data_IF_926970851259
#
_entry.id   IF_926970851259
#
_cell.length_a   1.000
_cell.length_b   1.000
_cell.length_c   1.000
_cell.angle_alpha   90.00
_cell.angle_beta   90.00
_cell.angle_gamma   90.00
#
_symmetry.space_group_name_H-M   'P 1'
#
loop_
_entity.id
_entity.type
_entity.pdbx_description
1 polymer ?
#
# COMPACT_ATOMS: atom_id res chain seq x y z
N UNK A 1 -9.31 3.57 12.66
CA UNK A 1 -8.67 3.03 13.71
C UNK A 1 -9.74 2.71 15.40
N UNK A 2 -10.37 1.73 14.32
CA UNK A 2 -11.77 1.56 15.56
C UNK A 2 -11.47 0.05 15.76
N UNK A 3 -11.21 -0.81 15.09
CA UNK A 3 -10.40 -1.85 14.97
C UNK A 3 -10.15 -2.86 16.35
N UNK A 4 -9.71 -3.62 17.00
CA UNK A 4 -9.86 -4.15 18.18
C UNK A 4 -7.99 -4.74 18.01
N UNK A 5 -6.78 -4.50 18.26
CA UNK A 5 -5.62 -4.90 18.38
C UNK A 5 -5.55 -5.85 17.80
N UNK A 6 -6.18 -6.74 18.85
CA UNK A 6 -6.21 -8.50 18.21
C UNK A 6 -6.54 -8.64 16.37
N UNK A 7 -7.94 -7.76 16.09
CA UNK A 7 -7.97 -8.31 15.17
C UNK A 7 -7.06 -7.15 13.05
N UNK A 8 -6.68 -6.41 14.15
CA UNK A 8 -5.51 -6.07 13.44
C UNK A 8 -4.39 -6.60 13.08
N UNK A 9 -3.75 -7.49 14.29
CA UNK A 9 -2.50 -8.42 14.53
C UNK A 9 -3.33 -9.55 13.58
N UNK A 10 -4.15 -10.13 13.42
CA UNK A 10 -4.80 -10.93 12.85
C UNK A 10 -4.63 -10.96 11.22
N UNK A 11 -5.07 -9.40 10.76
CA UNK A 11 -5.15 -9.14 9.66
C UNK A 11 -3.62 -9.18 8.72
N UNK A 12 -2.60 -8.23 9.41
CA UNK A 12 -1.46 -7.89 9.46
C UNK A 12 -1.11 -9.29 9.07
N UNK A 13 -0.89 -10.55 9.68
CA UNK A 13 -0.39 -11.72 9.59
C UNK A 13 -1.05 -12.18 8.51
N UNK A 14 -1.95 -12.40 7.92
CA UNK A 14 -2.80 -12.92 6.98
C UNK A 14 -2.27 -12.04 5.47
N UNK A 15 -1.88 -10.85 5.84
CA UNK A 15 -1.97 -9.95 4.78
C UNK A 15 -0.71 -10.14 4.03
N UNK A 16 -0.70 -10.35 2.36
CA UNK A 16 0.52 -10.77 1.56
C UNK A 16 0.96 -9.37 1.58
N UNK A 17 0.34 -7.90 1.45
CA UNK A 17 0.66 -6.84 0.93
C UNK A 17 1.95 -5.93 1.82
N UNK A 18 2.78 -5.62 1.58
CA UNK A 18 3.76 -4.89 1.66
C UNK A 18 3.38 -3.36 2.68
N UNK A 19 2.60 -2.64 1.75
CA UNK A 19 2.18 -1.42 2.56
C UNK A 19 0.38 -1.62 2.05
N UNK A 20 0.05 -1.27 3.44
CA UNK A 20 -1.37 -0.92 4.04
C UNK A 20 -1.84 0.47 3.91
N UNK A 21 -3.06 0.23 3.53
CA UNK A 21 -4.12 1.88 3.49
C UNK A 21 -4.38 1.75 4.99
N UNK A 22 -4.23 3.48 5.85
CA UNK A 22 -4.76 3.62 6.37
C UNK A 22 -6.62 4.78 6.87
N UNK A 23 -7.70 4.01 7.04
CA UNK A 23 -8.63 4.70 7.27
C UNK A 23 -9.12 4.73 8.72
N UNK A 24 -9.54 5.83 8.87
CA UNK A 24 -10.53 6.27 9.64
C UNK A 24 -11.75 6.47 9.69
N UNK A 25 -11.99 5.23 10.62
CA UNK A 25 -13.92 5.43 10.53
C UNK A 25 -14.47 4.52 9.66
N UNK A 26 -13.88 4.16 9.27
CA UNK A 26 -14.47 3.00 7.78
C UNK A 26 -14.52 3.50 6.40
N UNK A 27 -14.09 5.07 6.82
CA UNK A 27 -14.40 6.10 5.09
C UNK A 27 -13.56 5.75 4.23
N UNK A 28 -13.67 4.57 3.23
CA UNK A 28 -12.63 4.31 2.86
C UNK A 28 -11.99 4.94 1.27
N UNK A 29 -13.18 6.15 1.15
CA UNK A 29 -12.71 7.17 0.50
C UNK A 29 -12.36 8.35 0.66
N UNK A 30 -11.48 8.37 1.66
CA UNK A 30 -10.66 9.28 2.47
C UNK A 30 -9.49 8.59 3.30
N UNK A 31 -8.57 8.10 2.45
CA UNK A 31 -7.58 7.18 3.24
C UNK A 31 -6.84 8.24 3.93
N UNK A 32 -5.87 8.27 4.84
CA UNK A 32 -5.06 9.36 5.47
C UNK A 32 -3.72 8.93 4.76
N UNK A 33 -3.23 7.78 4.49
CA UNK A 33 -2.11 7.77 3.75
C UNK A 33 -1.90 5.69 3.69
N UNK A 34 -0.30 5.97 3.80
CA UNK A 34 -0.40 3.97 4.24
C UNK A 34 0.66 4.13 5.57
N UNK A 35 0.63 2.54 5.42
CA UNK A 35 1.59 1.80 6.75
C UNK A 35 2.52 1.01 6.22
N UNK A 36 3.80 0.81 6.64
CA UNK A 36 4.53 -0.45 6.16
C UNK A 36 4.02 -1.48 7.13
N UNK A 37 3.70 -2.86 6.53
CA UNK A 37 3.29 -3.64 7.17
C UNK A 37 4.23 -4.14 8.20
N UNK A 38 5.82 -4.66 7.73
CA UNK A 38 7.18 -4.50 8.46
C UNK A 38 7.16 -3.23 9.82
N UNK A 39 6.88 -2.35 9.86
CA UNK A 39 7.22 -0.92 10.98
C UNK A 39 5.58 -1.46 11.59
N UNK A 40 5.13 -1.64 11.39
CA UNK A 40 4.08 -2.10 12.36
C UNK A 40 4.18 -3.55 13.21
N UNK A 41 4.49 -4.65 12.21
CA UNK A 41 4.81 -5.63 13.35
C UNK A 41 5.95 -5.69 13.60
N UNK A 42 7.40 -4.70 13.68
CA UNK A 42 8.59 -4.75 14.44
C UNK A 42 7.71 -4.18 15.84
N UNK A 43 7.14 -3.36 15.85
CA UNK A 43 6.56 -2.45 17.15
C UNK A 43 5.99 -2.93 17.62
N UNK A 44 5.03 -4.25 17.51
CA UNK A 44 4.31 -5.25 17.47
C UNK A 44 4.64 -6.63 18.73
N UNK A 45 5.81 -6.94 17.94
CA UNK A 45 6.93 -8.28 18.26
C UNK A 45 7.84 -7.60 19.63
N UNK A 46 7.90 -6.16 19.65
CA UNK A 46 8.96 -5.50 20.78
C UNK A 46 7.89 -5.54 21.92
N UNK A 47 7.02 -5.50 21.63
CA UNK A 47 6.10 -5.58 23.09
C UNK A 47 5.31 -4.15 23.58
N UNK A 48 5.48 -3.49 21.87
CA UNK A 48 4.95 -1.76 21.95
C UNK A 48 3.86 -1.57 21.60
N UNK A 49 2.62 -0.63 21.57
CA UNK A 49 1.59 -0.43 21.04
C UNK A 49 1.84 0.78 19.83
N UNK A 50 2.61 0.51 18.54
CA UNK A 50 2.54 1.14 17.79
C UNK A 50 1.76 2.39 17.54
N UNK A 51 1.99 3.73 17.27
CA UNK A 51 1.03 4.55 17.06
C UNK A 51 0.90 4.22 15.47
N UNK A 52 -0.40 4.01 14.85
CA UNK A 52 -0.81 3.96 13.34
C UNK A 52 -1.09 5.27 12.99
N UNK A 53 -0.97 6.72 13.57
CA UNK A 53 -1.29 8.12 13.32
C UNK A 53 0.41 8.36 12.60
N UNK A 54 1.04 7.66 13.95
CA UNK A 54 2.98 8.23 13.60
C UNK A 54 3.23 7.19 12.77
N UNK A 55 2.93 6.13 12.55
CA UNK A 55 4.06 5.37 11.11
C UNK A 55 2.79 5.50 10.23
N UNK A 56 1.91 6.52 9.52
CA UNK A 56 1.62 7.23 8.37
C UNK A 56 2.05 7.57 7.88
N UNK A 57 2.49 7.07 6.51
CA UNK A 57 2.97 8.10 5.15
C UNK A 57 2.09 8.54 4.43
N UNK A 58 1.74 9.33 3.82
CA UNK A 58 1.29 10.25 2.81
C UNK A 58 1.83 9.74 1.64
N UNK A 59 0.70 9.48 0.05
CA UNK A 59 1.69 9.30 -1.17
C UNK A 59 1.60 10.16 -1.54
N UNK A 60 1.65 10.60 -3.38
CA UNK A 60 1.32 11.32 -4.31
C UNK A 60 -0.04 10.90 -4.60
N UNK A 61 -0.99 11.93 -5.23
CA UNK A 61 -2.14 11.57 -6.00
C UNK A 61 -1.53 11.39 -7.45
N UNK A 62 -2.29 10.82 -8.31
CA UNK A 62 -2.19 10.15 -9.16
C UNK A 62 -3.58 10.34 -10.06
N UNK A 63 -4.07 11.37 -11.69
CA UNK A 63 -5.61 10.99 -11.66
C UNK A 63 -5.53 9.78 -12.34
N UNK A 64 -7.03 9.34 -12.44
CA UNK A 64 -7.39 7.85 -13.19
C UNK A 64 -7.09 7.92 -14.77
N UNK A 65 -7.16 9.06 -15.17
CA UNK A 65 -6.95 9.72 -16.54
C UNK A 65 -5.13 9.48 -16.72
N UNK A 66 -4.09 9.35 -15.90
CA UNK A 66 -3.12 9.48 -16.62
C UNK A 66 -2.51 7.81 -17.14
N UNK A 67 -1.82 7.75 -18.29
CA UNK A 67 -1.09 6.70 -18.99
C UNK A 67 -0.50 5.97 -18.04
N UNK A 68 0.09 4.59 -18.38
CA UNK A 68 0.61 4.02 -17.25
C UNK A 68 2.03 4.65 -17.42
N UNK A 69 2.99 4.90 -18.43
CA UNK A 69 4.11 5.82 -18.36
C UNK A 69 4.00 6.95 -17.45
N UNK A 70 3.35 7.53 -17.51
CA UNK A 70 3.20 9.07 -17.07
C UNK A 70 2.96 9.34 -15.66
N UNK A 71 2.03 7.32 -14.79
CA UNK A 71 2.00 7.48 -13.46
C UNK A 71 3.40 6.54 -12.71
N UNK A 72 4.22 5.84 -13.78
CA UNK A 72 5.75 5.38 -13.73
C UNK A 72 6.47 6.55 -13.63
N UNK A 73 6.13 7.34 -14.14
CA UNK A 73 7.41 8.96 -14.24
C UNK A 73 7.25 9.39 -12.87
N UNK A 74 6.00 9.40 -12.07
CA UNK A 74 5.48 10.33 -11.22
C UNK A 74 5.97 9.36 -9.77
N UNK A 75 5.72 8.35 -10.17
CA UNK A 75 5.89 7.35 -8.89
C UNK A 75 7.76 7.64 -8.86
N UNK A 76 8.39 7.25 -9.50
CA UNK A 76 10.21 7.41 -9.80
C UNK A 76 10.54 8.38 -9.46
N UNK A 77 9.57 9.52 -10.05
CA UNK A 77 10.34 11.08 -9.35
C UNK A 77 10.41 10.94 -7.85
N UNK A 78 8.93 10.92 -7.21
CA UNK A 78 8.84 10.67 -5.87
C UNK A 78 9.17 9.29 -5.40
N UNK A 79 10.32 8.89 -5.65
CA UNK A 79 10.57 7.74 -5.50
C UNK A 79 9.68 6.77 -4.31
N UNK A 80 8.46 6.65 -4.86
CA UNK A 80 7.69 5.94 -4.49
C UNK A 80 7.08 4.39 -4.88
N UNK A 81 6.79 3.55 -4.58
CA UNK A 81 6.23 2.41 -4.85
C UNK A 81 4.62 2.32 -4.85
N UNK A 82 3.96 3.16 -4.06
CA UNK A 82 2.42 3.07 -4.11
C UNK A 82 2.06 4.13 -4.45
N UNK A 83 0.61 5.27 -5.23
CA UNK A 83 0.29 5.80 -5.24
C UNK A 83 -1.29 5.61 -4.84
N UNK A 84 -1.97 7.21 -4.43
CA UNK A 84 -3.43 7.35 -4.19
C UNK A 84 -4.14 7.46 -5.67
N UNK A 85 -4.67 6.54 -6.32
CA UNK A 85 -5.62 7.05 -7.52
C UNK A 85 -6.75 7.99 -7.22
N UNK A 86 -7.33 9.46 -7.82
CA UNK A 86 -8.36 10.30 -7.63
C UNK A 86 -8.72 10.37 -9.03
N UNK A 87 -9.72 10.62 -9.18
CA UNK A 87 -10.61 11.25 -10.19
C UNK A 87 -10.34 12.80 -10.83
N UNK A 88 -10.91 13.31 -11.71
CA UNK A 88 -10.54 15.03 -11.72
C UNK A 88 -11.10 15.92 -10.80
N UNK A 89 -12.11 15.10 -9.99
CA UNK A 89 -12.85 16.04 -8.59
C UNK A 89 -12.15 15.61 -7.60
N UNK A 90 -11.18 15.28 -7.80
CA UNK A 90 -10.05 14.52 -6.00
C UNK A 90 -10.77 13.62 -5.51
N UNK A 91 -12.14 12.77 -6.14
CA UNK A 91 -11.71 11.92 -4.96
C UNK A 91 -11.40 10.45 -5.07
N UNK A 92 -11.05 9.87 -4.25
CA UNK A 92 -10.00 8.29 -4.13
C UNK A 92 -11.17 7.66 -4.74
N UNK A 93 -10.10 6.90 -5.89
CA UNK A 93 -10.73 5.66 -6.50
C UNK A 93 -9.89 4.62 -6.31
N UNK A 94 -9.20 4.53 -5.85
CA UNK A 94 -8.07 3.52 -5.57
C UNK A 94 -6.67 3.76 -4.87
N UNK A 95 -5.67 2.60 -5.40
CA UNK A 95 -4.45 2.33 -4.82
C UNK A 95 -4.04 2.28 -6.53
N UNK A 96 -2.46 2.59 -6.75
CA UNK A 96 -1.67 2.29 -7.26
C UNK A 96 -0.28 1.91 -7.08
N UNK A 97 -0.02 0.25 -7.18
CA UNK A 97 1.27 0.13 -7.15
C UNK A 97 2.22 0.27 -8.45
N UNK A 98 3.43 0.02 -7.97
CA UNK A 98 4.82 -0.02 -9.08
C UNK A 98 4.83 -1.47 -9.56
N UNK A 99 4.33 -2.46 -8.88
CA UNK A 99 4.08 -4.04 -9.13
C UNK A 99 3.39 -3.91 -10.32
N UNK A 100 2.18 -3.10 -10.18
CA UNK A 100 0.81 -3.74 -10.96
C UNK A 100 1.34 -2.61 -12.10
N UNK A 101 2.28 -1.71 -12.20
CA UNK A 101 2.85 -1.12 -13.36
C UNK A 101 3.77 -1.67 -14.22
N UNK A 102 4.55 -2.61 -13.41
CA UNK A 102 5.56 -3.32 -14.05
C UNK A 102 4.59 -4.70 -14.45
N UNK A 103 3.94 -5.22 -14.10
CA UNK A 103 2.96 -6.34 -14.75
C UNK A 103 1.92 -6.15 -16.04
N UNK A 104 1.67 -4.94 -16.14
CA UNK A 104 0.84 -4.44 -17.14
C UNK A 104 1.96 -4.25 -18.31
N UNK A 105 3.13 -4.25 -18.52
CA UNK A 105 4.40 -4.22 -19.17
C UNK A 105 4.84 -5.32 -19.05
N UNK A 106 5.33 -5.79 -18.43
CA UNK A 106 6.10 -7.36 -18.46
C UNK A 106 4.87 -8.51 -18.33
N UNK A 107 3.71 -8.34 -18.14
CA UNK A 107 2.79 -9.72 -18.10
C UNK A 107 3.15 -10.07 -16.80
N UNK A 108 2.21 -11.18 -16.21
CA UNK A 108 2.20 -11.76 -14.55
C UNK A 108 3.77 -11.65 -14.19
N UNK A 109 4.17 -11.01 -13.24
CA UNK A 109 4.86 -11.13 -12.00
C UNK A 109 4.87 -11.91 -11.07
N UNK A 110 5.79 -13.36 -10.89
CA UNK A 110 5.69 -14.61 -10.17
C UNK A 110 5.18 -13.75 -8.66
N UNK A 111 4.57 -13.88 -8.29
CA UNK A 111 4.49 -13.48 -6.65
C UNK A 111 5.99 -13.69 -6.27
N UNK A 112 6.26 -12.68 -4.96
CA UNK A 112 7.89 -13.31 -3.82
C UNK A 112 6.99 -14.50 -3.32
N UNK A 113 5.79 -14.76 -2.68
CA UNK A 113 5.63 -16.02 -2.43
C UNK A 113 5.15 -17.14 -2.90
N UNK A 114 5.24 -16.84 -4.39
CA UNK A 114 4.52 -18.05 -5.59
C UNK A 114 5.92 -18.71 -6.32
N UNK A 115 7.12 -17.76 -5.66
CA UNK A 115 8.52 -18.31 -6.01
C UNK A 115 8.79 -19.90 -5.09
N UNK A 116 8.47 -21.14 -5.81
CA UNK A 116 8.91 -22.39 -5.76
C UNK A 116 10.10 -22.46 -5.74
N UNK A 117 10.90 -22.91 -5.02
CA UNK A 117 12.28 -22.95 -4.54
C UNK A 117 13.31 -22.93 -5.64
N UNK A 118 15.07 -22.37 -5.72
CA UNK A 118 15.88 -22.33 -6.82
C UNK A 118 15.89 -23.60 -7.95
N UNK A 119 15.14 -23.23 -9.09
CA UNK A 119 16.05 -23.97 -10.04
C UNK A 119 17.59 -24.40 -9.68
N UNK A 120 17.78 -25.18 -9.68
CA UNK A 120 19.35 -25.55 -9.53
C UNK A 120 19.30 -26.78 -10.52
#
# INVERSE_FOLDING_TARGET
>A
LDDDEAVIRQRLVASSYSRLPLIRGGRVEEPLGFVHKKELLNGLLTGSSPSLEHLTRTTINLLDSFSILNALDQMRAESTHIAFVVNEFGDFVGILSMTDILESIAGELPDASEADGPDL
#
